data_IF_255338797658
#
_entry.id   IF_255338797658
#
_cell.length_a   1.000
_cell.length_b   1.000
_cell.length_c   1.000
_cell.angle_alpha   90.00
_cell.angle_beta   90.00
_cell.angle_gamma   90.00
#
_symmetry.space_group_name_H-M   'P 1'
#
loop_
_entity.id
_entity.type
_entity.pdbx_description
1 polymer ?
#
# COMPACT_ATOMS: atom_id res chain seq x y z
N UNK A 1 3.28 65.22 -35.62
CA UNK A 1 2.40 64.60 -34.18
C UNK A 1 2.80 63.56 -34.31
N UNK A 2 3.91 62.95 -33.62
CA UNK A 2 4.12 61.46 -33.52
C UNK A 2 3.43 61.27 -32.32
N UNK A 3 2.50 59.66 -32.43
CA UNK A 3 2.03 59.18 -31.64
C UNK A 3 2.93 57.83 -31.25
N UNK A 4 3.45 57.74 -29.73
CA UNK A 4 4.54 56.80 -29.92
C UNK A 4 3.31 55.69 -29.21
N UNK A 5 3.32 54.43 -29.65
CA UNK A 5 2.69 52.90 -29.14
C UNK A 5 3.43 52.72 -28.54
N UNK A 6 3.01 52.18 -27.00
CA UNK A 6 3.89 51.62 -25.84
C UNK A 6 3.09 50.54 -25.98
N UNK A 7 3.87 49.26 -26.73
CA UNK A 7 3.59 48.15 -26.31
C UNK A 7 3.89 47.44 -24.71
N UNK A 8 2.71 46.92 -24.28
CA UNK A 8 3.11 46.22 -22.52
C UNK A 8 3.23 45.23 -23.28
N UNK A 9 4.59 44.12 -22.96
CA UNK A 9 4.76 42.91 -23.32
C UNK A 9 4.28 42.51 -21.87
N UNK A 10 3.01 41.60 -21.55
CA UNK A 10 2.67 40.72 -21.09
C UNK A 10 3.60 39.75 -20.78
N UNK A 11 4.44 39.97 -19.89
CA UNK A 11 5.21 38.01 -19.76
C UNK A 11 4.17 37.80 -18.36
N UNK A 12 3.26 36.76 -18.98
CA UNK A 12 2.78 35.94 -18.41
C UNK A 12 3.71 34.61 -17.41
N UNK A 13 4.16 34.42 -16.41
CA UNK A 13 4.58 33.90 -16.11
C UNK A 13 4.01 32.35 -15.36
N UNK A 14 4.06 31.40 -16.16
CA UNK A 14 3.72 29.91 -15.85
C UNK A 14 4.23 29.48 -15.00
N UNK A 15 3.96 29.48 -13.73
CA UNK A 15 4.02 28.75 -12.80
C UNK A 15 3.58 27.43 -12.81
N UNK A 16 4.52 26.52 -13.23
CA UNK A 16 4.34 25.08 -13.60
C UNK A 16 4.46 24.50 -12.16
N UNK A 17 3.55 24.99 -11.15
CA UNK A 17 3.17 23.92 -10.14
C UNK A 17 3.61 22.51 -10.16
N UNK A 18 5.34 22.12 -10.06
CA UNK A 18 5.63 20.80 -9.98
C UNK A 18 4.70 20.03 -9.25
N UNK A 19 3.85 19.51 -8.88
CA UNK A 19 3.13 18.50 -7.77
C UNK A 19 4.28 17.15 -7.86
N UNK A 20 4.97 17.29 -6.82
CA UNK A 20 5.95 16.30 -6.44
C UNK A 20 5.56 15.34 -5.50
N UNK A 21 5.80 13.79 -6.16
CA UNK A 21 4.88 12.98 -5.06
C UNK A 21 5.42 12.75 -3.60
N UNK A 22 5.54 14.09 -3.15
CA UNK A 22 6.04 14.26 -1.42
C UNK A 22 5.33 13.13 -0.50
N UNK A 23 3.76 13.07 -1.08
CA UNK A 23 2.98 12.70 -0.48
C UNK A 23 2.20 11.29 -0.58
N UNK A 24 2.79 10.66 -0.94
CA UNK A 24 3.00 9.36 -1.10
C UNK A 24 4.02 8.73 0.23
N UNK A 25 4.89 9.65 0.41
CA UNK A 25 6.15 9.13 1.48
C UNK A 25 5.87 9.17 3.06
N UNK A 26 5.17 10.10 2.78
CA UNK A 26 4.12 10.42 4.77
C UNK A 26 3.28 9.41 5.16
N UNK A 27 2.49 8.79 3.69
CA UNK A 27 1.35 8.27 4.19
C UNK A 27 1.22 7.18 5.34
N UNK A 28 2.80 6.26 4.74
CA UNK A 28 3.43 4.60 5.36
C UNK A 28 3.67 5.27 6.86
N UNK A 29 4.67 6.53 6.68
CA UNK A 29 5.12 6.73 7.99
C UNK A 29 4.08 7.13 9.48
N UNK A 30 2.89 7.87 8.87
CA UNK A 30 1.99 8.35 9.09
C UNK A 30 1.05 7.38 9.91
N UNK A 31 0.76 6.29 9.26
CA UNK A 31 -0.60 5.39 9.35
C UNK A 31 0.40 4.01 9.86
N UNK A 32 1.90 3.53 9.78
CA UNK A 32 2.24 1.96 10.06
C UNK A 32 3.81 2.27 10.41
N UNK A 33 4.27 1.58 11.53
CA UNK A 33 5.65 1.79 12.09
C UNK A 33 6.86 0.55 11.49
N UNK A 34 7.89 1.04 10.87
CA UNK A 34 9.31 0.69 10.16
C UNK A 34 9.54 -0.33 11.19
N UNK A 35 9.57 0.42 12.55
CA UNK A 35 10.41 -0.15 13.30
C UNK A 35 9.33 -1.13 14.27
N UNK A 36 8.34 -1.87 13.82
CA UNK A 36 7.38 -2.71 14.00
C UNK A 36 7.08 -3.82 13.47
N UNK A 37 7.91 -4.85 12.74
CA UNK A 37 7.54 -5.63 11.75
C UNK A 37 7.22 -6.08 12.47
N UNK A 38 5.72 -7.30 11.37
CA UNK A 38 4.92 -8.16 12.27
C UNK A 38 5.23 -9.22 11.04
N UNK A 39 5.22 -11.07 11.59
CA UNK A 39 4.71 -12.38 10.47
C UNK A 39 3.41 -12.69 10.83
N UNK A 40 2.68 -12.98 10.29
CA UNK A 40 1.19 -13.66 10.34
C UNK A 40 1.22 -14.83 9.57
N UNK A 41 0.74 -15.76 10.41
CA UNK A 41 0.22 -16.81 10.13
C UNK A 41 -1.20 -16.93 9.91
N UNK A 42 -1.58 -17.22 8.77
CA UNK A 42 -3.23 -16.89 9.21
C UNK A 42 -4.18 -17.60 7.56
N UNK A 43 -5.50 -17.49 7.17
CA UNK A 43 -6.44 -17.86 6.39
C UNK A 43 -6.47 -16.54 5.47
N UNK A 44 -6.83 -16.82 4.65
CA UNK A 44 -7.19 -15.27 3.68
C UNK A 44 -8.98 -15.97 4.10
N UNK A 45 -9.81 -14.86 4.37
CA UNK A 45 -11.00 -14.44 4.63
C UNK A 45 -11.50 -13.72 3.37
N UNK A 46 -11.16 -13.01 2.86
CA UNK A 46 -11.41 -11.80 2.02
C UNK A 46 -10.53 -11.00 1.06
N UNK A 47 -10.31 -10.51 -0.07
CA UNK A 47 -9.70 -9.62 -0.77
C UNK A 47 -10.30 -8.68 -1.08
N UNK A 48 -10.25 -7.33 -0.62
CA UNK A 48 -11.25 -6.15 -1.68
C UNK A 48 -9.86 -6.06 -2.39
N UNK A 49 -10.63 -5.77 -3.85
CA UNK A 49 -9.85 -5.35 -4.80
C UNK A 49 -10.11 -3.77 -4.95
N UNK A 50 -9.94 -3.07 -4.14
CA UNK A 50 -10.02 -1.95 -4.76
C UNK A 50 -8.95 -0.54 -4.36
N UNK A 51 -9.50 0.44 -5.35
CA UNK A 51 -8.30 2.07 -5.49
C UNK A 51 -8.94 2.36 -3.72
N UNK A 52 -7.78 3.22 -2.95
CA UNK A 52 -6.04 3.67 -3.91
C UNK A 52 -5.25 1.61 -3.53
N UNK A 53 -6.07 1.79 -2.29
CA UNK A 53 -5.31 0.18 -1.62
C UNK A 53 -6.08 -1.50 -1.85
N UNK A 54 -5.63 -2.25 -2.46
CA UNK A 54 -6.66 -3.34 -2.07
C UNK A 54 -6.34 -3.72 -0.35
N UNK A 55 -7.28 -4.36 -0.10
CA UNK A 55 -6.94 -5.03 1.38
C UNK A 55 -6.95 -6.48 1.53
N UNK A 56 -5.99 -7.18 2.15
CA UNK A 56 -6.40 -8.56 2.58
C UNK A 56 -6.24 -9.09 3.93
N UNK A 57 -7.77 -9.68 3.84
CA UNK A 57 -8.15 -10.08 5.68
C UNK A 57 -7.96 -11.20 5.72
N UNK A 58 -7.00 -11.68 6.86
CA UNK A 58 -6.85 -12.75 7.50
C UNK A 58 -7.31 -13.42 8.46
N UNK A 59 -7.91 -14.28 8.97
CA UNK A 59 -7.99 -15.16 10.37
C UNK A 59 -6.65 -15.50 10.83
N UNK A 60 -6.24 -14.84 11.71
CA UNK A 60 -4.82 -15.41 12.06
C UNK A 60 -5.24 -16.32 13.79
N UNK A 61 -5.18 -17.38 13.95
CA UNK A 61 -4.96 -18.18 15.05
C UNK A 61 -3.94 -18.07 15.72
N UNK A 62 -4.31 -18.11 17.36
CA UNK A 62 -3.60 -17.56 18.65
C UNK A 62 -3.62 -18.83 19.84
N UNK A 63 -2.62 -18.55 20.48
CA UNK A 63 -3.00 -19.88 21.65
C UNK A 63 -4.72 -19.60 22.15
N UNK A 64 -4.74 -20.98 22.93
CA UNK A 64 -6.47 -20.99 23.51
C UNK A 64 -7.52 -20.67 22.50
N UNK A 65 -7.44 -21.04 21.60
CA UNK A 65 -8.30 -20.68 20.31
C UNK A 65 -9.10 -19.56 19.84
N UNK A 66 -8.16 -18.44 20.29
CA UNK A 66 -8.43 -16.97 19.93
C UNK A 66 -8.40 -17.05 18.43
N UNK A 67 -8.64 -16.43 17.43
CA UNK A 67 -8.71 -16.25 16.32
C UNK A 67 -9.12 -14.59 16.26
N UNK A 68 -7.77 -13.90 15.91
CA UNK A 68 -7.60 -12.37 15.36
C UNK A 68 -8.27 -12.11 14.06
N UNK A 69 -8.68 -11.61 13.77
CA UNK A 69 -9.10 -10.48 12.36
C UNK A 69 -8.36 -9.58 12.21
N UNK A 70 -7.13 -9.66 10.96
CA UNK A 70 -6.17 -8.86 10.34
C UNK A 70 -6.83 -8.35 9.21
N UNK A 71 -6.56 -7.24 9.47
CA UNK A 71 -6.31 -6.11 7.63
C UNK A 71 -4.82 -6.05 7.42
N UNK A 72 -4.93 -6.57 5.95
CA UNK A 72 -3.62 -6.22 5.76
C UNK A 72 -3.75 -5.72 4.44
N UNK A 73 -3.01 -3.97 4.08
CA UNK A 73 -3.12 -3.38 3.03
C UNK A 73 -2.17 -4.05 2.18
N UNK A 74 -2.25 -3.73 0.92
CA UNK A 74 -1.45 -3.74 -0.27
C UNK A 74 -1.63 -2.67 -1.15
N UNK A 75 -0.58 -2.71 -2.22
CA UNK A 75 -0.89 -1.80 -3.38
C UNK A 75 -2.35 -1.71 -4.30
N UNK A 76 -1.76 -0.53 -4.65
CA UNK A 76 -3.52 -1.14 -5.41
C UNK A 76 -3.86 -2.01 -6.49
N UNK A 77 -4.80 -2.38 -7.19
CA UNK A 77 -5.07 -3.30 -7.78
C UNK A 77 -4.07 -3.21 -9.63
N UNK A 78 -3.47 -1.99 -9.97
CA UNK A 78 -2.90 -1.72 -11.02
C UNK A 78 -1.45 -2.13 -10.69
N UNK A 79 -1.27 -1.65 -9.66
CA UNK A 79 0.38 -2.00 -9.07
C UNK A 79 0.15 -4.05 -8.71
N UNK A 80 -0.74 -4.46 -8.20
CA UNK A 80 -0.42 -6.15 -8.13
C UNK A 80 -0.67 -6.56 -9.55
N UNK A 81 -1.60 -6.18 -10.46
CA UNK A 81 -1.45 -6.76 -11.40
C UNK A 81 -0.26 -6.74 -12.68
N UNK A 82 0.63 -5.65 -12.11
CA UNK A 82 1.68 -5.61 -12.94
C UNK A 82 3.12 -6.89 -12.20
N UNK A 83 2.86 -6.80 -11.28
CA UNK A 83 3.82 -7.43 -10.59
C UNK A 83 3.28 -9.22 -10.43
N UNK A 84 2.19 -9.73 -11.64
CA UNK A 84 1.34 -11.03 -11.70
C UNK A 84 0.56 -11.17 -10.69
N UNK A 85 0.16 -10.54 -10.17
CA UNK A 85 -0.84 -10.91 -8.69
C UNK A 85 -2.22 -10.46 -9.39
N UNK A 86 -3.39 -11.36 -9.42
CA UNK A 86 -5.01 -11.17 -9.59
C UNK A 86 -5.70 -11.56 -8.46
N UNK A 87 -6.61 -10.85 -8.47
CA UNK A 87 -7.98 -11.09 -7.97
C UNK A 87 -7.93 -12.66 -7.41
N UNK A 88 -7.44 -13.36 -7.96
CA UNK A 88 -7.82 -14.80 -8.04
C UNK A 88 -6.31 -15.67 -7.30
N UNK A 89 -5.30 -14.59 -7.63
CA UNK A 89 -3.91 -15.29 -6.73
C UNK A 89 -3.86 -15.81 -5.82
N UNK A 90 -4.81 -15.32 -4.23
CA UNK A 90 -4.86 -15.52 -3.01
C UNK A 90 -6.62 -15.70 -2.82
N UNK A 91 -7.20 -16.89 -3.08
CA UNK A 91 -8.65 -16.98 -3.19
C UNK A 91 -8.98 -17.45 -1.37
N UNK A 92 -9.91 -16.94 -0.95
CA UNK A 92 -10.39 -16.98 0.48
C UNK A 92 -10.06 -18.80 0.41
N UNK A 93 -9.98 -19.27 2.05
CA UNK A 93 -9.27 -20.50 2.34
C UNK A 93 -7.45 -21.49 1.96
N UNK A 94 -6.98 -19.93 1.44
CA UNK A 94 -5.71 -20.19 1.08
C UNK A 94 -4.85 -19.44 2.66
N UNK A 95 -4.17 -20.57 3.25
CA UNK A 95 -3.49 -20.29 4.26
C UNK A 95 -2.01 -19.63 3.86
N UNK A 96 -1.88 -18.76 4.81
CA UNK A 96 -0.76 -17.89 3.71
C UNK A 96 0.16 -17.26 4.80
N UNK A 97 1.73 -16.92 4.60
CA UNK A 97 2.65 -15.95 5.76
C UNK A 97 2.60 -14.65 5.36
N UNK A 98 2.19 -13.74 5.94
CA UNK A 98 2.33 -12.51 5.18
C UNK A 98 3.53 -11.97 6.43
N UNK A 99 4.33 -11.17 6.13
CA UNK A 99 5.25 -10.06 6.35
C UNK A 99 4.78 -8.31 5.92
N UNK A 100 5.26 -7.73 6.93
CA UNK A 100 4.27 -6.32 7.08
C UNK A 100 5.00 -5.46 8.26
N UNK A 101 4.74 -4.32 8.34
CA UNK A 101 4.69 -3.25 9.55
C UNK A 101 3.36 -3.23 10.55
N UNK A 102 2.80 -2.96 11.78
CA UNK A 102 1.63 -2.88 12.35
C UNK A 102 1.77 -1.51 12.20
N UNK A 103 0.26 -1.13 12.14
CA UNK A 103 -0.51 -0.04 12.36
C UNK A 103 0.06 0.96 13.60
N UNK A 104 0.10 2.05 13.38
CA UNK A 104 0.71 3.03 14.86
C UNK A 104 -0.31 2.41 15.64
N UNK A 105 -1.90 3.00 15.80
CA UNK A 105 -2.77 2.70 16.79
C UNK A 105 -3.27 1.69 17.31
N UNK A 106 -2.44 0.46 17.33
CA UNK A 106 -2.35 -0.66 18.01
C UNK A 106 -3.36 -1.73 17.47
N UNK A 107 -4.18 -1.70 16.34
CA UNK A 107 -4.97 -2.32 15.85
C UNK A 107 -4.48 -3.09 15.24
N UNK A 108 -5.28 -4.91 14.79
CA UNK A 108 -4.93 -5.70 14.14
C UNK A 108 -5.19 -5.15 12.58
N UNK A 109 -4.17 -4.32 12.02
CA UNK A 109 -3.86 -3.63 10.96
C UNK A 109 -2.38 -3.93 10.37
N UNK A 110 -2.05 -3.94 9.29
CA UNK A 110 -0.41 -3.93 8.87
C UNK A 110 -0.52 -3.47 7.16
N UNK A 111 0.41 -2.86 7.42
CA UNK A 111 1.06 -2.72 5.64
C UNK A 111 1.69 -3.65 5.62
N UNK A 112 1.27 -4.25 4.31
CA UNK A 112 2.13 -5.57 3.94
C UNK A 112 3.37 -5.36 2.96
N UNK A 113 4.28 -6.44 3.22
CA UNK A 113 5.00 -6.17 2.01
C UNK A 113 5.25 -7.39 1.16
N UNK A 114 4.89 -8.50 2.21
CA UNK A 114 4.90 -9.36 0.80
C UNK A 114 3.87 -11.13 1.60
N UNK A 115 3.59 -11.62 0.72
CA UNK A 115 2.72 -13.11 1.21
C UNK A 115 3.37 -14.01 0.80
N UNK A 116 3.51 -14.78 1.56
CA UNK A 116 4.09 -16.57 1.38
C UNK A 116 2.93 -17.68 0.89
N UNK A 117 3.26 -18.13 -0.08
CA UNK A 117 1.96 -18.98 -0.37
C UNK A 117 2.03 -20.56 0.12
N UNK A 118 1.17 -21.25 0.18
CA UNK A 118 1.97 -22.36 0.93
C UNK A 118 2.89 -23.84 -0.21
N UNK A 119 2.87 -23.41 -1.37
CA UNK A 119 4.07 -24.02 -2.50
C UNK A 119 5.03 -23.11 -2.13
N UNK A 120 5.17 -22.08 -1.39
CA UNK A 120 6.75 -21.25 -1.29
C UNK A 120 6.77 -20.28 -1.69
N UNK A 121 5.91 -20.20 -2.72
CA UNK A 121 5.90 -18.93 -3.52
C UNK A 121 5.90 -17.64 -3.30
N UNK A 122 6.56 -16.34 -3.26
CA UNK A 122 6.26 -14.85 -2.34
C UNK A 122 6.21 -13.78 -3.09
N UNK A 123 4.77 -13.46 -2.76
CA UNK A 123 3.99 -12.44 -3.80
C UNK A 123 4.46 -11.23 -2.90
N UNK A 124 5.13 -10.36 -3.67
CA UNK A 124 5.21 -8.85 -3.56
C UNK A 124 4.26 -7.57 -3.24
N UNK A 125 3.60 -7.62 -2.17
CA UNK A 125 2.00 -6.62 -2.43
C UNK A 125 2.29 -5.28 -1.66
N UNK A 126 3.23 -4.82 -1.43
CA UNK A 126 3.91 -3.55 -1.07
C UNK A 126 3.54 -2.68 -2.34
N UNK A 127 2.38 -1.51 -1.97
CA UNK A 127 2.93 -0.06 -2.83
C UNK A 127 4.32 0.46 -3.40
N UNK A 128 4.36 0.82 -4.48
CA UNK A 128 5.92 1.85 -4.82
C UNK A 128 5.61 2.80 -4.01
N UNK A 129 6.75 3.78 -4.04
CA UNK A 129 6.93 5.18 -3.49
C UNK A 129 6.05 5.57 -2.14
N UNK A 130 5.60 4.53 -1.19
CA UNK A 130 4.36 5.13 -0.27
C UNK A 130 5.33 5.03 1.01
N UNK A 131 7.23 4.92 0.99
CA UNK A 131 8.07 5.00 2.00
C UNK A 131 8.33 4.01 3.14
N UNK A 132 7.35 2.91 2.50
CA UNK A 132 7.58 1.54 3.35
C UNK A 132 8.51 0.58 3.05
N UNK A 133 9.33 0.52 3.78
CA UNK A 133 10.21 0.00 3.41
C UNK A 133 10.32 -1.37 2.88
N UNK A 134 11.63 -1.90 1.72
CA UNK A 134 11.14 -3.02 0.74
C UNK A 134 12.20 -4.23 0.98
N UNK A 135 12.90 -4.05 2.16
CA UNK A 135 13.51 -5.14 2.23
C UNK A 135 13.65 -5.47 3.79
#
# INVERSE_FOLDING_TARGET
MKIMSVAGAALATMVVASLRPAAAHHAFSTEFDANQPITLKGTITQVEWINPHAWIHLDVPREGGVVEKWMIEAGSPNTLVRRGMTRDSIPAGTEVVVFGYRHRNGSNAANGRDVTLPDGRRLFITSPGTGAPTE
#
